data_IF_329279115856
#
_entry.id   IF_329279115856
#
_cell.length_a   1.000
_cell.length_b   1.000
_cell.length_c   1.000
_cell.angle_alpha   90.00
_cell.angle_beta   90.00
_cell.angle_gamma   90.00
#
_symmetry.space_group_name_H-M   'P 1'
#
loop_
_entity.id
_entity.type
_entity.pdbx_description
1 polymer ?
#
# COMPACT_ATOMS: atom_id res chain seq x y z
N UNK A 1 40.58 -17.58 59.04
CA UNK A 1 40.44 -16.30 57.69
C UNK A 1 39.17 -16.43 56.81
N UNK A 2 39.24 -15.38 55.91
CA UNK A 2 37.74 -15.37 55.66
C UNK A 2 37.61 -16.19 54.07
N UNK A 3 36.66 -16.69 53.91
CA UNK A 3 36.28 -17.73 52.62
C UNK A 3 35.12 -16.52 51.99
N UNK A 4 35.92 -15.79 50.70
CA UNK A 4 35.48 -14.84 49.88
C UNK A 4 34.24 -16.00 49.10
N UNK A 5 32.71 -15.73 49.15
CA UNK A 5 31.64 -16.47 48.17
C UNK A 5 31.36 -15.22 47.66
N UNK A 6 31.63 -15.63 46.18
CA UNK A 6 31.12 -14.80 45.14
C UNK A 6 30.05 -14.92 44.67
N UNK A 7 29.00 -14.06 44.96
CA UNK A 7 27.75 -13.98 44.52
C UNK A 7 27.47 -13.51 43.23
N UNK A 8 27.48 -14.20 42.02
CA UNK A 8 27.27 -13.82 40.69
C UNK A 8 25.77 -13.52 40.25
N UNK A 9 24.92 -11.53 40.40
CA UNK A 9 24.28 -11.49 40.42
C UNK A 9 23.60 -11.18 38.83
N UNK A 10 22.63 -12.20 38.15
CA UNK A 10 22.22 -11.88 37.28
C UNK A 10 21.56 -11.11 37.27
N UNK A 11 21.46 -10.12 36.71
CA UNK A 11 20.72 -8.59 36.00
C UNK A 11 20.40 -9.22 34.72
N UNK A 12 18.64 -9.48 35.00
CA UNK A 12 17.79 -9.74 34.09
C UNK A 12 17.24 -8.48 33.45
N UNK A 13 18.31 -7.75 32.16
CA UNK A 13 17.53 -6.19 31.87
C UNK A 13 16.29 -6.71 31.41
N UNK A 14 15.47 -6.43 31.58
CA UNK A 14 14.03 -6.09 31.22
C UNK A 14 13.76 -4.99 30.00
N UNK A 15 13.91 -5.62 29.02
CA UNK A 15 13.83 -4.88 27.88
C UNK A 15 11.89 -4.68 27.77
N UNK A 16 11.32 -2.86 27.78
CA UNK A 16 10.32 -2.42 27.59
C UNK A 16 9.81 -3.42 26.62
N UNK A 17 8.99 -4.41 26.78
CA UNK A 17 7.92 -4.89 25.70
C UNK A 17 7.25 -3.53 24.67
N UNK A 18 7.80 -3.66 23.89
CA UNK A 18 7.06 -2.86 22.55
C UNK A 18 5.42 -2.74 22.25
N UNK A 19 4.63 -2.07 22.85
CA UNK A 19 3.45 -2.26 22.56
C UNK A 19 2.73 -2.51 21.20
N UNK A 20 2.78 -3.41 20.74
CA UNK A 20 1.34 -3.47 19.85
C UNK A 20 0.86 -2.34 19.76
N UNK A 21 0.45 -1.79 18.39
CA UNK A 21 -0.27 -0.40 18.92
C UNK A 21 -0.47 -0.10 16.92
N UNK A 22 -1.63 -0.35 17.02
CA UNK A 22 -2.72 -0.16 15.52
C UNK A 22 -3.00 1.43 15.72
N UNK A 23 -2.29 1.81 14.77
CA UNK A 23 -2.42 3.87 14.27
C UNK A 23 -3.15 3.86 13.59
N UNK A 24 -3.99 3.10 12.96
CA UNK A 24 -5.34 3.35 11.62
C UNK A 24 -6.22 1.96 11.84
N UNK A 25 -7.24 1.86 11.92
CA UNK A 25 -7.92 1.05 11.32
C UNK A 25 -9.30 1.61 10.67
N UNK A 26 -10.02 0.76 9.46
CA UNK A 26 -10.90 1.36 8.81
C UNK A 26 -12.28 0.05 8.69
N UNK A 27 -12.90 -0.10 8.97
CA UNK A 27 -14.03 -1.77 8.50
C UNK A 27 -15.25 -1.75 7.38
N UNK A 28 -14.37 -0.75 6.45
CA UNK A 28 -15.17 -0.43 5.21
C UNK A 28 -16.32 0.28 5.32
N UNK A 29 -16.05 1.95 5.85
CA UNK A 29 -16.37 3.12 6.19
C UNK A 29 -15.79 4.32 5.42
N UNK A 30 -16.41 5.04 4.70
CA UNK A 30 -15.83 6.26 4.55
C UNK A 30 -15.28 7.08 5.42
N UNK A 31 -16.03 7.31 6.79
CA UNK A 31 -15.47 7.91 8.01
C UNK A 31 -14.16 7.27 8.31
N UNK A 32 -13.51 8.27 8.82
CA UNK A 32 -11.92 7.71 9.07
C UNK A 32 -11.18 8.28 8.10
N UNK A 33 -11.41 8.19 6.83
CA UNK A 33 -10.32 8.21 5.83
C UNK A 33 -10.33 10.40 5.69
N UNK A 34 -9.08 10.75 5.65
CA UNK A 34 -8.64 12.29 5.70
C UNK A 34 -9.29 12.52 4.24
N UNK A 35 -9.58 12.02 3.56
CA UNK A 35 -9.94 12.34 1.89
C UNK A 35 -10.22 10.93 1.29
N UNK A 36 -11.59 11.66 0.28
CA UNK A 36 -11.96 10.94 -0.87
C UNK A 36 -11.50 11.03 -2.15
N UNK A 37 -11.04 10.60 -3.13
CA UNK A 37 -10.71 11.44 -4.87
C UNK A 37 -11.45 10.41 -5.63
N UNK A 38 -12.62 10.79 -6.09
CA UNK A 38 -13.17 10.10 -7.59
C UNK A 38 -12.59 11.29 -8.65
N UNK A 39 -12.25 11.24 -9.45
CA UNK A 39 -11.71 11.50 -11.14
C UNK A 39 -12.73 11.42 -11.34
N UNK A 40 -12.92 12.13 -12.53
CA UNK A 40 -13.89 11.76 -13.72
C UNK A 40 -14.75 10.52 -13.79
N UNK A 41 -15.03 10.11 -14.08
CA UNK A 41 -16.29 9.20 -13.59
C UNK A 41 -16.33 8.04 -12.78
N UNK A 42 -14.92 8.58 -11.68
CA UNK A 42 -15.19 7.40 -10.64
C UNK A 42 -15.98 7.61 -9.36
N UNK A 43 -16.10 6.56 -8.94
CA UNK A 43 -17.14 6.46 -7.56
C UNK A 43 -16.08 5.61 -6.58
N UNK A 44 -16.48 5.93 -5.15
CA UNK A 44 -16.46 5.79 -3.75
C UNK A 44 -17.56 5.45 -3.29
N UNK A 45 -18.00 4.57 -2.54
CA UNK A 45 -18.85 4.49 -2.00
C UNK A 45 -19.19 3.33 -0.79
N UNK A 46 -19.64 3.24 0.24
CA UNK A 46 -20.00 2.00 1.03
C UNK A 46 -21.55 1.05 0.04
N UNK A 47 -21.05 0.31 0.73
CA UNK A 47 -22.32 -0.93 0.38
C UNK A 47 -22.30 -2.18 1.19
N UNK A 48 -23.51 -2.79 1.34
CA UNK A 48 -23.52 -3.91 2.00
C UNK A 48 -23.88 -5.12 1.66
N UNK A 49 -23.68 -5.46 0.74
CA UNK A 49 -23.91 -6.62 -0.30
C UNK A 49 -22.51 -7.27 -0.89
N UNK A 50 -21.67 -6.79 -0.92
CA UNK A 50 -20.50 -7.37 -1.27
C UNK A 50 -19.15 -6.70 0.02
N UNK A 51 -19.17 -7.51 0.95
CA UNK A 51 -18.31 -7.22 2.38
C UNK A 51 -17.90 -8.37 2.72
N UNK A 52 -16.36 -7.87 3.34
CA UNK A 52 -15.54 -9.28 3.75
C UNK A 52 -15.85 -9.69 5.17
N UNK A 53 -16.23 -8.57 6.20
CA UNK A 53 -16.25 -8.85 7.48
C UNK A 53 -17.63 -7.49 7.97
N UNK A 54 -18.51 -7.68 8.91
CA UNK A 54 -18.92 -7.09 9.38
C UNK A 54 -20.32 -6.82 7.99
N UNK A 55 -20.92 -5.68 8.31
CA UNK A 55 -21.99 -4.91 7.64
C UNK A 55 -21.99 -3.93 6.33
N UNK A 56 -20.69 -3.38 6.29
CA UNK A 56 -20.25 -2.56 5.53
C UNK A 56 -19.22 -2.96 4.62
N UNK A 57 -18.48 -2.54 3.48
CA UNK A 57 -17.57 -2.70 2.28
C UNK A 57 -17.62 -0.87 1.84
N UNK A 58 -16.28 -0.39 1.11
CA UNK A 58 -15.95 0.15 0.48
C UNK A 58 -15.64 0.01 -1.44
N UNK A 59 -16.93 0.36 -1.99
CA UNK A 59 -16.42 -0.15 -3.18
C UNK A 59 -16.10 1.37 -4.31
N UNK A 60 -15.49 1.06 -5.02
CA UNK A 60 -14.31 2.18 -5.60
C UNK A 60 -14.64 1.58 -6.94
N UNK A 61 -15.47 2.08 -8.12
CA UNK A 61 -14.74 2.17 -9.42
C UNK A 61 -14.56 2.93 -10.68
N UNK A 62 -14.70 3.04 -12.15
CA UNK A 62 -13.47 3.79 -12.82
C UNK A 62 -14.35 3.49 -14.07
N UNK A 63 -14.54 4.57 -14.92
CA UNK A 63 -14.96 4.31 -16.18
C UNK A 63 -14.06 5.06 -17.50
N UNK A 64 -13.54 4.39 -18.24
CA UNK A 64 -12.80 5.02 -19.54
C UNK A 64 -13.55 5.70 -20.50
N UNK A 65 -12.83 7.11 -20.06
CA UNK A 65 -13.84 8.39 -20.48
C UNK A 65 -12.97 8.33 -22.06
N UNK A 66 -13.10 7.71 -23.79
CA UNK A 66 -12.27 8.03 -24.62
C UNK A 66 -12.24 9.62 -24.64
N UNK A 67 -11.02 10.24 -25.28
CA UNK A 67 -10.92 11.57 -25.09
C UNK A 67 -10.26 12.42 -24.12
N UNK A 68 -10.72 12.02 -22.47
CA UNK A 68 -10.65 12.59 -21.55
C UNK A 68 -8.72 12.21 -21.43
N UNK A 69 -8.16 13.38 -20.76
CA UNK A 69 -6.74 13.49 -20.77
C UNK A 69 -6.00 13.60 -19.72
N UNK A 70 -6.59 13.41 -18.37
CA UNK A 70 -6.75 13.16 -16.62
C UNK A 70 -6.21 12.07 -16.54
N UNK A 71 -6.53 11.89 -15.02
CA UNK A 71 -5.86 10.80 -13.91
C UNK A 71 -7.72 9.83 -14.27
N UNK A 72 -7.20 8.83 -13.33
CA UNK A 72 -8.26 7.62 -13.17
C UNK A 72 -8.05 7.30 -11.84
N UNK A 73 -8.23 8.18 -10.77
CA UNK A 73 -8.62 7.67 -9.57
C UNK A 73 -9.55 7.50 -8.81
N UNK A 74 -9.91 6.57 -8.43
CA UNK A 74 -11.40 6.36 -7.39
C UNK A 74 -10.75 5.58 -6.24
N UNK A 75 -10.26 6.97 -4.92
CA UNK A 75 -9.47 6.45 -3.51
C UNK A 75 -10.12 7.01 -2.62
N UNK A 76 -9.52 6.14 -1.30
CA UNK A 76 -9.45 6.73 -0.08
C UNK A 76 -7.90 6.99 0.47
N UNK A 77 -7.62 8.33 1.28
CA UNK A 77 -6.57 8.83 2.05
C UNK A 77 -6.33 8.19 2.83
N UNK A 78 -5.32 7.70 3.39
CA UNK A 78 -5.10 8.28 4.87
C UNK A 78 -3.75 8.62 5.04
N UNK A 79 -3.43 10.10 5.55
CA UNK A 79 -2.40 11.01 5.86
C UNK A 79 -1.10 10.49 6.43
N UNK A 80 -1.65 9.77 6.77
CA UNK A 80 -0.25 9.66 7.69
C UNK A 80 0.58 8.12 7.53
N UNK A 81 0.60 7.56 6.04
CA UNK A 81 0.72 6.63 5.83
C UNK A 81 2.40 6.51 6.45
N UNK A 82 3.71 6.53 6.32
CA UNK A 82 4.59 6.57 6.71
C UNK A 82 5.50 7.61 6.62
N UNK A 83 6.60 7.94 7.55
CA UNK A 83 7.65 8.75 7.74
C UNK A 83 9.21 7.04 7.29
N UNK A 84 10.37 8.31 6.76
CA UNK A 84 11.87 7.43 6.49
C UNK A 84 12.20 7.26 8.18
N UNK A 85 12.47 6.02 8.30
CA UNK A 85 13.12 6.18 9.70
C UNK A 85 12.43 4.75 10.76
N UNK A 86 11.21 4.61 10.06
CA UNK A 86 9.77 3.72 10.64
C UNK A 86 9.99 2.17 10.29
N UNK A 87 9.43 1.38 10.58
CA UNK A 87 9.02 0.01 10.38
C UNK A 87 7.47 0.11 10.59
N UNK A 88 6.75 -0.49 10.14
CA UNK A 88 5.19 -0.30 9.80
C UNK A 88 4.79 -1.75 9.30
N UNK A 89 3.47 -1.88 9.41
CA UNK A 89 2.67 -3.30 8.89
C UNK A 89 1.76 -2.47 8.08
N UNK A 90 0.60 -3.19 7.27
CA UNK A 90 0.26 -2.34 6.71
C UNK A 90 -0.90 -3.82 5.94
N UNK A 91 -2.15 -3.53 6.31
CA UNK A 91 -3.08 -4.75 5.68
C UNK A 91 -4.44 -3.80 5.44
N UNK A 92 -5.16 -4.86 4.07
CA UNK A 92 -6.09 -4.59 3.38
C UNK A 92 -6.79 -6.01 2.87
N UNK A 93 -7.67 -5.98 2.73
CA UNK A 93 -8.62 -6.72 1.86
C UNK A 93 -9.15 -6.10 0.73
N UNK A 94 -8.98 -6.95 -0.42
CA UNK A 94 -9.80 -5.86 -1.51
C UNK A 94 -10.14 -7.57 -2.41
N UNK A 95 -11.24 -6.89 -3.48
CA UNK A 95 -11.82 -7.78 -4.26
C UNK A 95 -11.81 -7.51 -5.66
N UNK A 96 -11.88 -7.96 -6.77
CA UNK A 96 -11.73 -7.72 -8.11
C UNK A 96 -13.07 -7.86 -8.42
N UNK A 97 -13.88 -7.37 -9.16
CA UNK A 97 -15.12 -7.69 -9.86
C UNK A 97 -15.20 -9.57 -10.29
N UNK A 98 -16.32 -10.38 -10.37
CA UNK A 98 -16.15 -11.25 -10.89
C UNK A 98 -16.17 -11.67 -12.33
N UNK A 99 -16.70 -10.55 -12.97
CA UNK A 99 -16.44 -10.55 -14.39
C UNK A 99 -15.37 -9.91 -14.93
N UNK A 100 -14.15 -9.78 -13.94
CA UNK A 100 -12.50 -8.83 -14.07
C UNK A 100 -11.82 -9.35 -15.18
N UNK A 101 -11.92 -8.31 -16.63
CA UNK A 101 -11.40 -8.76 -17.64
C UNK A 101 -9.37 -8.67 -17.51
N UNK A 102 -8.99 -9.66 -17.59
CA UNK A 102 -7.02 -9.38 -17.33
C UNK A 102 -6.94 -8.77 -18.43
N UNK A 103 -6.19 -7.84 -18.05
CA UNK A 103 -5.29 -7.31 -19.37
C UNK A 103 -3.33 -6.93 -18.66
N UNK A 104 -2.94 -6.84 -19.73
CA UNK A 104 -1.42 -6.50 -19.76
C UNK A 104 -1.43 -4.67 -19.03
N UNK A 105 -2.40 -3.91 -18.63
CA UNK A 105 -1.96 -2.58 -18.08
C UNK A 105 -1.78 -2.71 -16.99
N UNK A 106 -1.84 -1.61 -16.18
CA UNK A 106 -2.07 -1.65 -14.64
C UNK A 106 -2.58 -1.24 -14.35
N UNK A 107 -3.57 -1.57 -13.08
CA UNK A 107 -4.69 -1.24 -12.20
C UNK A 107 -4.33 -0.91 -10.66
N UNK A 108 -3.92 -0.09 -10.55
CA UNK A 108 -3.40 0.29 -9.01
C UNK A 108 -4.15 0.20 -8.09
N UNK A 109 -4.34 -0.60 -6.94
CA UNK A 109 -5.15 -1.06 -5.92
C UNK A 109 -4.74 0.09 -4.50
N UNK A 110 -3.36 -0.19 -4.45
CA UNK A 110 -2.59 0.88 -3.41
C UNK A 110 -1.01 1.56 -3.40
N UNK A 111 -1.31 2.79 -2.81
CA UNK A 111 -0.07 3.40 -3.41
C UNK A 111 0.17 3.98 -1.72
N UNK A 112 1.63 4.35 -1.69
CA UNK A 112 2.33 5.29 -0.78
C UNK A 112 2.33 6.53 -1.90
N UNK A 113 1.88 8.15 -1.58
CA UNK A 113 2.70 8.90 -2.03
C UNK A 113 2.71 10.39 -1.08
N UNK A 114 3.67 11.23 -1.54
CA UNK A 114 3.93 12.38 -1.02
C UNK A 114 4.11 13.30 -1.94
N UNK A 115 3.36 14.65 -1.67
CA UNK A 115 3.47 15.84 -2.36
C UNK A 115 4.88 16.48 -1.64
N UNK A 116 6.18 16.61 -2.75
CA UNK A 116 7.17 17.06 -1.95
C UNK A 116 7.74 18.40 -2.69
N UNK A 117 6.56 19.58 -2.59
CA UNK A 117 6.63 20.26 -2.85
C UNK A 117 8.16 21.62 -3.15
N UNK A 118 8.73 22.05 -4.04
CA UNK A 118 9.84 22.07 -4.61
C UNK A 118 11.05 21.00 -4.58
N UNK A 119 10.24 20.11 -4.75
CA UNK A 119 11.35 18.59 -5.33
C UNK A 119 11.82 19.06 -6.74
N UNK A 120 11.23 19.60 -7.71
CA UNK A 120 11.53 19.99 -9.03
C UNK A 120 12.10 19.13 -9.86
N UNK A 121 11.26 17.62 -9.60
CA UNK A 121 11.43 16.15 -10.29
C UNK A 121 10.21 15.52 -11.22
N UNK A 122 10.35 15.59 -12.66
CA UNK A 122 9.45 15.61 -13.26
C UNK A 122 7.85 16.90 -13.45
N UNK A 123 7.03 15.77 -14.11
CA UNK A 123 5.81 17.02 -14.18
C UNK A 123 5.15 18.20 -12.78
N UNK A 124 5.58 17.44 -11.99
CA UNK A 124 4.30 17.95 -10.67
C UNK A 124 5.89 17.46 -8.86
N UNK A 125 5.36 17.86 -8.06
CA UNK A 125 6.01 17.16 -7.06
C UNK A 125 5.22 16.03 -6.50
N UNK A 126 4.32 15.17 -6.80
CA UNK A 126 3.77 14.16 -6.26
C UNK A 126 4.57 12.94 -6.85
N UNK A 127 4.95 12.18 -5.53
CA UNK A 127 5.76 10.95 -5.87
C UNK A 127 4.78 9.85 -5.47
N UNK A 128 4.75 9.43 -6.24
CA UNK A 128 4.49 7.51 -5.42
C UNK A 128 5.47 7.03 -5.23
N UNK A 129 6.08 6.19 -4.13
CA UNK A 129 6.88 5.23 -4.06
C UNK A 129 6.09 4.37 -4.10
N UNK A 130 6.25 3.14 -3.10
CA UNK A 130 5.56 1.84 -3.30
C UNK A 130 4.50 2.22 -3.72
N UNK A 131 3.88 0.87 -4.98
CA UNK A 131 2.01 1.22 -5.35
C UNK A 131 1.88 -0.69 -5.67
N UNK A 132 0.76 -0.59 -5.16
CA UNK A 132 0.77 -2.39 -5.89
C UNK A 132 -0.78 -2.37 -6.66
N UNK A 133 -0.34 -3.22 -7.80
CA UNK A 133 -1.10 -3.38 -8.72
C UNK A 133 -1.35 -5.00 -9.27
N UNK A 134 -2.55 -4.68 -9.90
CA UNK A 134 -2.74 -6.15 -10.64
C UNK A 134 -2.31 -5.75 -12.36
N UNK A 135 -2.21 -6.77 -12.97
CA UNK A 135 -1.41 -6.50 -14.30
C UNK A 135 -1.45 -7.83 -14.56
N UNK A 136 -2.01 -8.78 -15.43
CA UNK A 136 -2.65 -9.88 -16.14
C UNK A 136 -3.21 -11.19 -15.11
N UNK A 137 -3.87 -10.44 -14.41
CA UNK A 137 -4.12 -11.18 -12.75
C UNK A 137 -3.38 -11.63 -12.39
N UNK A 138 -2.33 -11.04 -12.37
CA UNK A 138 -1.09 -11.23 -11.50
C UNK A 138 -0.83 -10.28 -10.22
N UNK A 139 -0.57 -10.26 -8.89
CA UNK A 139 -0.34 -9.01 -7.66
C UNK A 139 1.06 -8.79 -8.07
N UNK A 140 1.44 -7.44 -8.53
CA UNK A 140 2.31 -6.98 -8.48
C UNK A 140 2.89 -5.56 -7.21
N UNK A 141 3.73 -5.42 -7.04
CA UNK A 141 4.03 -4.05 -6.24
C UNK A 141 5.59 -3.46 -6.78
N UNK A 142 6.34 -2.62 -6.02
CA UNK A 142 7.36 -2.11 -6.43
C UNK A 142 8.04 -1.04 -5.13
N UNK A 143 9.43 -1.04 -4.75
CA UNK A 143 9.41 0.40 -4.06
C UNK A 143 10.72 1.15 -4.65
N UNK A 144 10.47 2.76 -4.18
CA UNK A 144 11.05 3.93 -4.71
C UNK A 144 12.82 4.09 -4.02
N UNK A 145 13.86 4.22 -4.11
CA UNK A 145 14.61 4.67 -3.51
C UNK A 145 15.35 6.19 -4.29
N UNK A 146 16.92 6.64 -4.08
CA UNK A 146 17.43 7.49 -4.54
C UNK A 146 17.12 8.96 -3.87
N UNK A 147 17.31 10.08 -4.30
CA UNK A 147 17.33 11.28 -4.11
C UNK A 147 16.00 12.04 -4.27
N UNK A 148 15.71 11.80 -5.79
CA UNK A 148 14.49 12.75 -6.24
C UNK A 148 14.42 14.03 -6.05
N UNK A 149 15.03 14.88 -6.17
CA UNK A 149 15.22 16.58 -5.62
C UNK A 149 16.12 17.04 -6.26
N UNK A 150 16.06 18.44 -6.73
CA UNK A 150 17.07 18.85 -7.49
C UNK A 150 17.86 19.78 -6.66
N UNK A 151 19.39 19.49 -7.18
CA UNK A 151 20.11 19.27 -8.51
C UNK A 151 20.17 18.00 -8.55
N UNK A 152 19.78 16.85 -8.00
CA UNK A 152 19.68 15.42 -8.54
C UNK A 152 18.02 14.87 -8.43
N UNK A 153 18.08 14.38 -9.36
CA UNK A 153 16.46 14.23 -9.74
C UNK A 153 16.40 11.92 -9.85
N UNK A 154 17.94 11.97 -9.47
CA UNK A 154 18.22 10.62 -9.78
C UNK A 154 17.53 9.94 -8.55
N UNK A 155 16.56 8.51 -9.32
CA UNK A 155 16.19 7.71 -8.26
C UNK A 155 15.92 6.23 -8.61
N UNK A 156 15.59 5.11 -8.42
CA UNK A 156 15.64 3.77 -8.85
C UNK A 156 14.01 3.56 -8.54
N UNK A 157 13.16 2.62 -9.31
CA UNK A 157 12.14 1.74 -9.32
C UNK A 157 12.61 0.45 -9.03
N UNK A 158 11.83 0.07 -8.61
CA UNK A 158 12.09 -1.49 -8.41
C UNK A 158 10.89 -2.62 -8.20
N UNK A 159 10.56 -3.11 -9.60
CA UNK A 159 9.54 -3.79 -9.67
C UNK A 159 9.65 -5.21 -9.57
N UNK A 160 8.35 -5.49 -8.32
CA UNK A 160 8.48 -6.77 -8.19
C UNK A 160 7.57 -7.43 -9.04
N UNK A 161 7.31 -7.90 -9.95
CA UNK A 161 6.37 -8.69 -10.66
C UNK A 161 5.84 -10.37 -9.86
N UNK A 162 4.78 -10.67 -10.27
CA UNK A 162 4.17 -11.92 -10.70
C UNK A 162 4.00 -12.41 -9.25
N UNK A 163 3.80 -11.56 -8.21
CA UNK A 163 4.13 -12.01 -6.39
C UNK A 163 3.24 -13.10 -6.37
N UNK A 164 1.86 -12.80 -6.75
CA UNK A 164 1.05 -13.82 -6.55
C UNK A 164 -0.10 -13.69 -7.52
N UNK A 165 -0.63 -14.96 -7.93
CA UNK A 165 -1.60 -15.14 -8.72
C UNK A 165 -3.36 -14.32 -8.21
N UNK A 166 -4.10 -13.52 -8.74
CA UNK A 166 -5.55 -12.84 -8.39
C UNK A 166 -6.69 -13.44 -9.05
N UNK A 167 -7.64 -14.24 -8.46
CA UNK A 167 -8.87 -14.35 -8.60
C UNK A 167 -9.71 -13.32 -8.62
N UNK A 168 -10.65 -13.36 -9.82
CA UNK A 168 -11.46 -12.40 -10.13
C UNK A 168 -12.56 -12.87 -8.82
N UNK A 169 -13.36 -11.97 -8.22
CA UNK A 169 -14.52 -12.19 -7.49
C UNK A 169 -14.60 -12.55 -6.20
N UNK A 170 -12.99 -13.31 -6.00
CA UNK A 170 -12.95 -13.20 -4.44
C UNK A 170 -12.40 -12.13 -3.50
N UNK A 171 -12.43 -12.35 -2.36
CA UNK A 171 -11.76 -11.32 -1.23
C UNK A 171 -10.52 -11.77 -1.46
N UNK A 172 -9.35 -11.27 -1.56
CA UNK A 172 -7.78 -11.25 -1.21
C UNK A 172 -7.48 -10.47 -0.11
N UNK A 173 -6.19 -10.95 0.42
CA UNK A 173 -5.56 -10.30 1.76
C UNK A 173 -4.09 -9.86 1.46
N UNK A 174 -3.76 -8.39 1.38
CA UNK A 174 -2.36 -7.86 1.50
C UNK A 174 -2.00 -7.88 2.90
N UNK A 175 -0.70 -8.13 2.78
CA UNK A 175 -0.18 -7.47 4.34
C UNK A 175 1.30 -7.13 3.89
N UNK A 176 1.68 -5.95 4.20
CA UNK A 176 2.71 -5.58 3.70
C UNK A 176 3.74 -5.05 4.73
N UNK A 177 5.01 -5.37 5.37
CA UNK A 177 5.72 -5.29 6.58
C UNK A 177 7.45 -4.50 5.86
N UNK A 178 7.39 -2.84 6.02
CA UNK A 178 7.95 -2.73 5.40
C UNK A 178 8.92 -1.61 6.86
N UNK A 179 10.53 -1.94 6.56
CA UNK A 179 11.58 -1.03 7.16
C UNK A 179 11.47 0.16 5.99
N UNK A 180 11.11 1.51 6.35
CA UNK A 180 11.24 2.57 5.42
C UNK A 180 12.59 3.37 6.13
N UNK A 181 13.40 2.92 4.85
CA UNK A 181 14.90 3.26 4.77
C UNK A 181 15.43 3.71 3.27
N UNK A 182 15.88 4.84 3.75
CA UNK A 182 16.80 5.39 2.20
C UNK A 182 18.60 4.69 2.10
N UNK A 183 18.64 4.18 3.23
CA UNK A 183 20.01 3.03 2.99
C UNK A 183 19.80 1.75 3.10
N UNK A 184 20.69 0.92 2.72
CA UNK A 184 20.75 -0.67 2.94
C UNK A 184 20.09 -1.13 4.38
N UNK A 185 19.82 -0.13 5.27
CA UNK A 185 18.85 -1.20 6.47
C UNK A 185 17.17 -1.42 6.55
N UNK A 186 16.69 -1.11 5.03
CA UNK A 186 15.28 -1.38 4.98
C UNK A 186 15.11 -3.16 4.61
N UNK A 187 14.05 -3.20 4.40
CA UNK A 187 13.44 -4.40 3.98
C UNK A 187 12.14 -4.41 3.65
N UNK A 188 11.42 -4.96 2.97
CA UNK A 188 10.54 -5.07 1.99
C UNK A 188 9.68 -6.39 2.67
N UNK A 189 8.64 -6.77 3.07
CA UNK A 189 7.87 -8.08 2.87
C UNK A 189 6.83 -7.82 2.29
N UNK A 190 6.23 -8.95 1.84
CA UNK A 190 4.52 -9.23 0.97
C UNK A 190 4.00 -10.58 1.79
N UNK A 191 2.92 -10.43 2.20
CA UNK A 191 2.32 -11.73 2.41
C UNK A 191 0.81 -11.52 1.20
N UNK A 192 -0.07 -12.35 0.70
CA UNK A 192 -0.81 -12.53 -0.17
C UNK A 192 -1.23 -13.46 0.55
N UNK A 193 -2.89 -13.58 0.78
CA UNK A 193 -3.78 -14.58 1.30
C UNK A 193 -3.50 -15.70 2.25
N UNK A 194 -2.67 -14.98 3.16
CA UNK A 194 -1.93 -15.81 4.45
C UNK A 194 -0.44 -16.28 4.13
N UNK A 195 -0.40 -16.07 2.55
CA UNK A 195 1.15 -16.96 2.40
C UNK A 195 2.33 -15.91 2.04
N UNK A 196 3.36 -15.55 2.73
CA UNK A 196 4.94 -15.12 2.29
C UNK A 196 4.75 -15.20 1.03
N UNK A 197 5.00 -13.89 0.12
CA UNK A 197 5.03 -14.44 -1.26
C UNK A 197 6.72 -13.34 -1.92
N UNK A 198 6.71 -12.98 -0.93
CA UNK A 198 8.45 -11.70 -1.17
C UNK A 198 8.68 -11.41 0.22
N UNK A 199 9.85 -11.42 0.29
CA UNK A 199 10.95 -11.02 1.51
C UNK A 199 11.89 -10.32 0.73
N UNK A 200 12.49 -9.15 1.29
CA UNK A 200 14.23 -8.67 0.76
C UNK A 200 14.29 -8.14 1.41
N UNK A 201 16.07 -7.72 2.24
CA UNK A 201 16.51 -7.37 3.13
C UNK A 201 17.33 -6.42 2.96
N UNK A 202 18.64 -5.84 3.58
CA UNK A 202 19.45 -4.74 3.22
C UNK A 202 19.23 -3.71 1.91
N UNK A 203 18.10 -3.76 1.49
CA UNK A 203 17.63 -2.73 0.73
C UNK A 203 17.19 -0.94 1.28
N UNK A 204 17.45 0.24 0.62
CA UNK A 204 16.44 0.79 0.18
C UNK A 204 15.19 1.02 -0.03
N UNK A 205 14.48 1.38 0.56
CA UNK A 205 12.91 1.27 0.32
C UNK A 205 12.70 2.68 0.31
N UNK A 206 12.93 3.79 0.30
CA UNK A 206 12.27 5.22 0.59
C UNK A 206 13.17 5.60 -0.11
N UNK A 207 13.03 7.23 -0.44
CA UNK A 207 14.01 8.37 -1.19
C UNK A 207 14.46 8.50 0.07
N UNK A 208 15.85 9.69 0.10
CA UNK A 208 16.75 10.43 1.06
C UNK A 208 16.15 11.57 2.22
N UNK A 209 14.58 11.83 1.82
CA UNK A 209 14.14 12.82 2.57
C UNK A 209 12.99 12.16 3.81
N UNK A 210 12.38 13.52 4.55
CA UNK A 210 11.40 13.52 5.54
C UNK A 210 10.32 13.25 5.20
N UNK A 211 9.86 13.30 4.05
CA UNK A 211 8.59 13.85 3.83
C UNK A 211 7.66 12.56 4.16
N UNK A 212 6.48 12.89 4.80
CA UNK A 212 4.96 12.21 4.95
C UNK A 212 4.86 11.37 3.83
N UNK A 213 4.43 10.20 3.08
CA UNK A 213 3.65 9.70 2.90
C UNK A 213 2.34 9.22 3.18
N UNK A 214 1.33 9.76 1.96
CA UNK A 214 0.08 9.20 2.38
C UNK A 214 0.12 7.93 2.21
N UNK A 215 -0.91 6.69 2.81
CA UNK A 215 -1.40 5.61 2.58
C UNK A 215 -2.41 5.56 1.35
N UNK A 216 -2.73 5.34 0.69
CA UNK A 216 -3.83 4.99 -0.04
C UNK A 216 -4.25 3.83 -1.14
N UNK A 217 -5.65 3.38 -0.91
CA UNK A 217 -6.08 2.45 -1.12
C UNK A 217 -7.54 2.66 -2.06
N UNK A 218 -7.46 1.80 -3.02
CA UNK A 218 -8.31 2.22 -4.09
C UNK A 218 -8.27 2.26 -5.83
N UNK A 219 -9.50 1.90 -6.23
CA UNK A 219 -9.12 1.77 -7.64
C UNK A 219 -8.43 2.74 -8.65
N UNK A 220 -6.73 2.90 -8.70
CA UNK A 220 -6.46 3.91 -10.10
C UNK A 220 -5.76 3.42 -11.07
N UNK A 221 -6.61 3.71 -11.98
CA UNK A 221 -6.35 3.11 -13.63
C UNK A 221 -5.62 3.76 -14.50
N UNK A 222 -4.01 3.68 -13.98
CA UNK A 222 -3.16 4.40 -14.22
C UNK A 222 -2.44 4.66 -15.48
N UNK A 223 -2.61 3.02 -16.44
CA UNK A 223 -2.46 2.63 -17.38
C UNK A 223 -3.23 3.68 -18.58
N UNK A 224 -4.54 4.15 -18.40
CA UNK A 224 -5.42 4.37 -19.05
C UNK A 224 -5.12 5.83 -19.36
N UNK A 225 -4.13 6.78 -18.40
CA UNK A 225 -4.01 8.38 -18.82
C UNK A 225 -2.41 8.18 -19.24
N UNK A 226 -1.54 6.79 -18.70
CA UNK A 226 -0.07 7.08 -18.78
C UNK A 226 0.10 6.47 -20.25
N UNK A 227 -0.95 5.29 -21.13
CA UNK A 227 -0.37 4.14 -22.33
C UNK A 227 -1.73 5.61 -23.04
N UNK A 228 -2.18 6.22 -22.63
CA UNK A 228 -3.26 6.91 -23.78
C UNK A 228 -4.40 6.63 -24.29
N UNK A 229 -4.78 5.18 -23.96
CA UNK A 229 -5.40 4.29 -24.60
C UNK A 229 -5.89 3.41 -23.15
N UNK A 230 -7.20 2.73 -23.33
CA UNK A 230 -7.61 0.82 -22.39
C UNK A 230 -7.33 0.05 -23.57
N UNK A 231 -6.80 -0.74 -23.09
CA UNK A 231 -6.65 -2.23 -23.49
C UNK A 231 -7.83 -3.12 -23.55
N UNK A 232 -8.53 -3.97 -24.38
CA UNK A 232 -9.40 -4.83 -23.58
C UNK A 232 -10.64 -4.59 -24.53
N UNK A 233 -11.96 -4.66 -23.56
CA UNK A 233 -13.17 -4.62 -23.54
C UNK A 233 -13.89 -3.77 -22.15
N UNK A 234 -13.34 -4.23 -21.10
CA UNK A 234 -14.20 -3.54 -19.91
C UNK A 234 -13.65 -2.11 -19.46
N UNK A 235 -14.28 -1.24 -19.96
CA UNK A 235 -14.10 0.37 -19.97
C UNK A 235 -15.03 0.52 -18.22
N UNK A 236 -15.66 -0.10 -17.48
CA UNK A 236 -16.26 0.06 -16.61
C UNK A 236 -15.78 -1.00 -15.60
N UNK A 237 -14.89 -0.23 -14.30
CA UNK A 237 -14.04 -1.35 -13.61
C UNK A 237 -14.65 -1.08 -11.71
N UNK A 238 -14.19 -2.25 -11.10
CA UNK A 238 -14.75 -2.58 -10.01
C UNK A 238 -13.68 -3.25 -8.86
N UNK A 239 -13.49 -2.34 -8.08
CA UNK A 239 -12.93 -3.28 -6.79
C UNK A 239 -13.92 -2.54 -5.57
N UNK A 240 -13.39 -3.40 -4.59
CA UNK A 240 -14.00 -3.56 -3.04
C UNK A 240 -12.67 -3.66 -2.69
N UNK A 241 -13.29 -2.92 -1.05
CA UNK A 241 -12.27 -2.90 -0.05
C UNK A 241 -12.75 -3.08 1.07
N UNK A 242 -12.08 -3.60 2.20
CA UNK A 242 -12.47 -3.51 3.37
C UNK A 242 -11.29 -4.25 4.39
N UNK A 243 -11.33 -3.83 6.01
CA UNK A 243 -10.79 -4.41 6.28
C UNK A 243 -8.95 -3.70 6.48
N UNK A 244 -8.66 -2.47 7.00
CA UNK A 244 -8.09 -1.58 6.03
C UNK A 244 -6.81 -1.25 7.57
N UNK A 245 -5.74 -1.51 7.66
CA UNK A 245 -5.32 -1.19 8.84
C UNK A 245 -3.61 -0.67 8.82
N UNK A 246 -3.12 0.12 9.65
CA UNK A 246 -1.60 0.30 9.81
C UNK A 246 -1.49 0.07 11.43
N UNK A 247 -0.48 -0.61 11.21
CA UNK A 247 0.35 -1.04 13.20
C UNK A 247 2.14 -1.39 12.74
N UNK A 248 2.51 -1.90 14.14
CA UNK A 248 3.52 -1.85 14.00
C UNK A 248 3.49 -3.56 14.36
N UNK A 249 2.42 -4.27 14.17
CA UNK A 249 2.80 -5.61 14.29
C UNK A 249 2.02 -6.61 13.15
N UNK A 250 2.04 -7.70 12.68
CA UNK A 250 1.49 -8.65 11.51
C UNK A 250 0.13 -8.52 12.12
N UNK A 251 -0.07 -8.84 13.52
CA UNK A 251 -1.57 -9.46 13.97
C UNK A 251 -2.44 -7.82 14.25
N UNK A 252 -1.38 -6.49 14.66
CA UNK A 252 -2.17 -5.70 14.52
C UNK A 252 -2.77 -4.80 13.13
N UNK A 253 -2.23 -5.96 11.77
CA UNK A 253 -2.83 -5.21 10.86
C UNK A 253 -3.78 -6.57 9.87
N UNK A 254 -3.90 -7.85 10.57
CA UNK A 254 -4.14 -8.74 9.92
C UNK A 254 -5.70 -9.26 9.88
N UNK A 255 -6.78 -8.74 9.07
CA UNK A 255 -8.26 -8.97 8.59
C UNK A 255 -8.87 -10.28 9.02
N UNK A 256 -7.88 -11.31 8.90
CA UNK A 256 -8.54 -12.65 10.05
C UNK A 256 -7.93 -12.40 11.13
N UNK A 257 -8.08 -11.71 11.81
CA UNK A 257 -7.43 -11.62 13.42
C UNK A 257 -8.82 -11.03 13.56
N UNK A 258 -9.16 -11.11 15.19
CA UNK A 258 -10.01 -10.19 16.49
C UNK A 258 -9.45 -9.42 17.22
#
# INVERSE_FOLDING_TARGET
MVTVKSIFAAALAVLPAAKATQSFYNDGHLNGWDYVRRENQGTVSEVSNVVYKGTSALKMTQTYTPGYTGRYHSEVDHNRGYQRGEELFYGFMFRLSEQWEPSSQSYNIAQFIANRQGAGCGDDDWMPSTMVWIQNSQLYTRYVNGHYRQPNCGRSILTQPNLAPVSAGQWHKVILQIKWASDKTGFFKVWFDGNKVYEEYNIATTVDDDSVFQFRVGLYANSWHDDHQMTGSQAFRQVWYDEIAIGTTFADVDPDQA
#
